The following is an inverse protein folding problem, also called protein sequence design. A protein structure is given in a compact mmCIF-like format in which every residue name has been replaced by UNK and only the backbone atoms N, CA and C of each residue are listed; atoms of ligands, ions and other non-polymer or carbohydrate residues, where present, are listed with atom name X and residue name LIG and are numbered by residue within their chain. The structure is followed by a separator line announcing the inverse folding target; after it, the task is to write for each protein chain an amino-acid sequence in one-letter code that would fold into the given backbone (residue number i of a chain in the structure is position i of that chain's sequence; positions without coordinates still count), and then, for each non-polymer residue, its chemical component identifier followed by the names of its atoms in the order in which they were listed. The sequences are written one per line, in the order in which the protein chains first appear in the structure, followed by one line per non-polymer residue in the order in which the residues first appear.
data_IF_418012827609
#
_entry.id   IF_418012827609
#
_cell.length_a   1.000
_cell.length_b   1.000
_cell.length_c   1.000
_cell.angle_alpha   90.00
_cell.angle_beta   90.00
_cell.angle_gamma   90.00
#
_symmetry.space_group_name_H-M   'P 1'
#
loop_
_entity.id
_entity.type
_entity.pdbx_description
1 polymer ?
#
# COMPACT_ATOMS: atom_id res chain seq x y z
N UNK A 1 18.78 16.40 12.35
CA UNK A 1 17.46 15.36 12.55
C UNK A 1 17.77 15.28 10.81
N UNK A 2 17.43 14.20 11.03
CA UNK A 2 17.21 13.33 9.05
C UNK A 2 15.76 14.20 8.53
N UNK A 3 16.35 14.30 7.50
CA UNK A 3 14.66 15.11 7.01
C UNK A 3 14.59 13.77 5.89
N UNK A 4 13.18 14.07 6.51
CA UNK A 4 12.14 12.47 5.72
C UNK A 4 12.12 13.13 4.25
N UNK A 5 11.77 14.29 3.83
CA UNK A 5 11.78 14.69 2.21
C UNK A 5 13.22 14.58 1.62
N UNK A 6 14.25 14.86 2.24
CA UNK A 6 15.90 14.31 1.62
C UNK A 6 15.74 12.76 1.16
N UNK A 7 15.40 11.91 2.49
CA UNK A 7 15.65 10.54 1.87
C UNK A 7 14.44 10.60 0.93
N UNK A 8 13.58 10.43 0.79
CA UNK A 8 12.31 9.91 0.02
C UNK A 8 13.31 10.88 -1.53
N UNK A 9 13.64 11.93 -1.61
CA UNK A 9 14.16 12.38 -2.73
C UNK A 9 15.82 11.32 -3.10
N UNK A 10 16.57 11.45 -2.23
CA UNK A 10 17.27 10.36 -2.65
C UNK A 10 17.04 8.73 -2.80
N UNK A 11 15.86 7.97 -2.52
CA UNK A 11 15.24 7.21 -2.90
C UNK A 11 14.81 7.01 -4.42
N UNK A 12 14.03 8.29 -4.28
CA UNK A 12 13.07 8.51 -5.72
C UNK A 12 13.96 8.63 -6.76
N UNK A 13 15.25 9.50 -6.90
CA UNK A 13 16.06 9.82 -7.51
C UNK A 13 17.10 7.94 -8.12
N UNK A 14 16.98 7.34 -7.30
CA UNK A 14 18.37 6.01 -7.58
C UNK A 14 17.26 5.11 -8.20
N UNK A 15 15.73 4.70 -7.55
CA UNK A 15 15.20 3.97 -8.41
C UNK A 15 14.38 4.34 -9.77
N UNK A 16 14.36 5.42 -9.81
CA UNK A 16 14.04 5.85 -11.30
C UNK A 16 15.40 5.35 -11.84
N UNK A 17 16.34 5.38 -12.24
CA UNK A 17 17.61 5.34 -12.48
C UNK A 17 18.09 3.71 -12.92
N UNK A 18 17.71 2.66 -11.63
CA UNK A 18 18.05 1.81 -11.46
C UNK A 18 17.02 0.75 -11.31
N UNK A 19 15.51 1.11 -11.13
CA UNK A 19 14.78 0.19 -10.64
C UNK A 19 13.50 0.84 -11.26
N UNK A 20 13.05 0.98 -12.02
CA UNK A 20 12.19 1.86 -12.92
C UNK A 20 10.69 0.99 -12.72
N UNK A 21 10.58 0.29 -12.47
CA UNK A 21 9.55 -0.79 -11.98
C UNK A 21 8.62 -0.69 -10.51
N UNK A 22 9.89 -0.16 -9.97
CA UNK A 22 9.80 -0.03 -8.26
C UNK A 22 9.63 1.25 -7.93
N UNK A 23 8.59 1.49 -6.46
CA UNK A 23 7.99 2.92 -6.19
C UNK A 23 8.02 2.84 -4.47
N UNK A 24 7.97 4.14 -3.94
CA UNK A 24 8.16 3.96 -2.48
C UNK A 24 6.63 3.99 -2.27
N UNK A 25 6.69 3.48 -0.98
CA UNK A 25 5.45 3.24 -0.57
C UNK A 25 5.22 4.32 0.55
N UNK A 26 6.21 4.09 1.43
CA UNK A 26 6.29 4.95 2.66
C UNK A 26 7.64 5.44 3.13
N UNK A 27 7.84 6.63 3.68
CA UNK A 27 9.05 7.16 4.12
C UNK A 27 9.04 7.59 5.72
N UNK A 28 9.21 6.45 6.69
CA UNK A 28 9.34 7.07 8.00
C UNK A 28 10.39 7.58 8.27
N UNK A 29 10.51 8.66 9.26
CA UNK A 29 11.48 9.34 10.16
C UNK A 29 11.07 9.39 11.80
N UNK A 30 11.47 8.10 12.64
CA UNK A 30 10.75 8.31 13.66
C UNK A 30 12.00 8.82 14.81
N UNK A 31 11.11 9.54 15.80
CA UNK A 31 11.90 10.23 17.19
C UNK A 31 13.44 9.02 17.61
N UNK A 32 14.93 9.52 17.44
CA UNK A 32 15.68 8.90 17.49
C UNK A 32 16.77 8.45 16.50
N UNK A 33 15.96 9.32 15.00
CA UNK A 33 17.01 8.92 13.65
C UNK A 33 16.32 7.43 13.04
N UNK A 34 15.11 6.81 13.65
CA UNK A 34 15.01 5.76 12.78
C UNK A 34 14.59 6.01 11.57
N UNK A 35 14.74 5.52 10.70
CA UNK A 35 14.54 5.71 9.35
C UNK A 35 13.75 4.09 8.55
N UNK A 36 12.46 4.43 8.18
CA UNK A 36 11.93 3.34 7.78
C UNK A 36 11.38 3.48 5.90
N UNK A 37 12.18 3.13 5.00
CA UNK A 37 12.12 2.90 3.75
C UNK A 37 10.73 1.55 3.46
N UNK A 38 9.71 1.74 2.91
CA UNK A 38 8.46 0.75 2.21
C UNK A 38 8.77 0.92 0.91
N UNK A 39 9.50 -0.14 0.29
CA UNK A 39 9.33 0.21 -1.46
C UNK A 39 8.03 -0.80 -2.09
N UNK A 40 7.54 -0.59 -2.81
CA UNK A 40 6.13 -1.82 -3.56
C UNK A 40 6.94 -1.92 -5.17
N UNK A 41 6.77 -2.55 -5.84
CA UNK A 41 7.19 -2.96 -6.92
C UNK A 41 5.85 -4.10 -7.34
N UNK A 42 5.15 -4.07 -8.60
CA UNK A 42 4.42 -5.19 -9.07
C UNK A 42 4.65 -6.79 -9.33
N UNK A 43 6.13 -6.49 -9.68
CA UNK A 43 6.38 -7.73 -8.99
C UNK A 43 7.13 -8.47 -8.37
N UNK A 44 7.28 -7.59 -7.16
CA UNK A 44 7.94 -7.63 -5.78
C UNK A 44 9.10 -7.15 -5.82
N UNK A 45 9.60 -7.32 -4.36
CA UNK A 45 10.91 -6.52 -4.73
C UNK A 45 11.90 -7.36 -4.01
N UNK A 46 13.42 -7.33 -4.87
CA UNK A 46 14.36 -8.57 -4.05
C UNK A 46 14.99 -7.56 -3.20
N UNK A 47 15.60 -8.37 -2.29
CA UNK A 47 16.62 -8.20 -1.47
C UNK A 47 17.86 -7.39 -1.75
N UNK A 48 18.07 -8.29 -2.81
CA UNK A 48 19.48 -7.85 -3.56
C UNK A 48 19.49 -5.72 -3.69
N UNK A 49 18.03 -5.64 -4.10
CA UNK A 49 17.56 -3.75 -4.57
C UNK A 49 17.79 -3.39 -3.04
N UNK A 50 16.73 -3.96 -2.14
CA UNK A 50 17.00 -3.46 -0.58
C UNK A 50 18.55 -2.98 -0.13
N UNK A 51 19.17 -3.92 -0.46
CA UNK A 51 20.48 -3.71 -0.06
C UNK A 51 21.79 -2.59 -0.94
N UNK A 52 21.40 -2.71 -1.92
CA UNK A 52 21.87 -2.01 -2.60
C UNK A 52 21.07 0.11 -2.33
N UNK A 53 20.11 0.09 -2.30
CA UNK A 53 19.09 1.24 -1.80
C UNK A 53 19.82 1.09 -0.41
N UNK A 54 19.57 0.96 0.50
CA UNK A 54 20.35 0.70 1.60
C UNK A 54 21.78 1.54 1.74
N UNK A 55 22.80 0.86 1.14
CA UNK A 55 24.48 1.48 0.31
C UNK A 55 24.09 2.99 -0.23
N UNK A 56 23.22 3.08 -0.81
CA UNK A 56 23.14 4.21 -1.48
C UNK A 56 22.57 5.57 -0.61
N UNK A 57 22.13 5.19 0.17
CA UNK A 57 21.33 6.00 1.18
C UNK A 57 22.61 6.37 2.39
N UNK A 58 22.99 5.41 2.84
CA UNK A 58 24.38 5.65 3.14
C UNK A 58 25.62 6.27 3.17
N UNK A 59 25.63 5.91 2.05
CA UNK A 59 26.62 6.90 1.39
C UNK A 59 26.28 8.13 1.18
N UNK A 60 25.05 8.58 1.29
CA UNK A 60 24.75 10.40 1.28
C UNK A 60 24.32 10.31 2.39
N UNK A 61 24.52 9.65 3.80
CA UNK A 61 23.78 10.54 4.88
C UNK A 61 25.47 9.77 5.95
N UNK A 62 25.73 11.27 6.22
CA UNK A 62 27.02 10.78 7.40
C UNK A 62 27.11 10.11 8.69
N UNK A 63 27.12 8.85 9.17
CA UNK A 63 27.02 8.01 10.08
C UNK A 63 27.69 8.95 11.12
N UNK A 64 28.93 9.31 11.16
CA UNK A 64 29.53 9.84 12.17
C UNK A 64 29.34 11.60 12.91
N UNK A 65 28.52 11.69 11.53
CA UNK A 65 28.24 13.36 12.07
C UNK A 65 26.64 13.04 12.99
N UNK A 66 25.62 12.12 12.61
CA UNK A 66 24.32 11.77 12.86
C UNK A 66 24.02 10.41 13.13
N UNK A 67 23.59 10.13 14.39
CA UNK A 67 23.79 8.26 14.64
C UNK A 67 22.42 8.01 13.81
N UNK A 68 21.92 7.02 13.10
CA UNK A 68 20.22 6.68 12.91
C UNK A 68 20.53 5.32 12.88
N UNK A 69 19.07 4.77 12.84
CA UNK A 69 18.89 3.27 12.24
C UNK A 69 18.50 3.46 10.67
N UNK A 70 18.57 2.79 10.09
CA UNK A 70 17.96 2.41 8.47
C UNK A 70 17.26 1.07 8.28
N UNK A 71 16.42 1.11 8.18
CA UNK A 71 15.04 0.05 7.72
C UNK A 71 14.46 -0.27 6.10
N UNK A 72 15.52 -0.70 5.12
CA UNK A 72 14.94 -0.67 3.86
C UNK A 72 14.02 -2.20 3.16
N UNK A 73 12.87 -1.75 3.08
CA UNK A 73 12.27 -3.14 2.69
C UNK A 73 10.90 -3.13 2.37
N UNK A 74 10.53 -4.40 1.49
CA UNK A 74 8.99 -4.01 1.07
C UNK A 74 7.37 -4.11 1.85
N UNK A 75 7.02 -3.14 0.99
CA UNK A 75 5.73 -3.20 1.47
C UNK A 75 5.14 -4.44 1.96
N UNK A 76 4.60 -4.71 3.14
CA UNK A 76 3.90 -6.34 3.84
C UNK A 76 3.05 -6.78 3.07
N UNK A 77 2.72 -7.37 2.83
CA UNK A 77 1.41 -8.34 1.74
C UNK A 77 0.23 -8.30 2.58
N UNK A 78 0.07 -7.79 3.93
CA UNK A 78 -1.18 -8.06 4.77
C UNK A 78 -1.03 -6.25 5.04
N UNK A 79 -0.24 -5.49 4.85
CA UNK A 79 -0.48 -4.29 4.86
C UNK A 79 -1.18 -3.56 4.69
N UNK A 80 -1.80 -2.35 5.47
CA UNK A 80 -3.16 -1.37 4.72
C UNK A 80 -1.79 -0.65 3.08
N UNK A 81 -2.63 -0.71 2.14
CA UNK A 81 -2.63 0.22 1.26
C UNK A 81 -2.19 1.45 1.82
N UNK A 82 -1.27 2.46 1.41
CA UNK A 82 -0.44 3.55 1.22
C UNK A 82 -0.62 4.59 0.09
N UNK A 83 -0.67 3.57 -0.84
CA UNK A 83 -0.53 5.07 -2.45
C UNK A 83 -1.28 4.33 -3.16
N UNK A 84 -1.95 4.58 -4.17
CA UNK A 84 -2.76 4.52 -4.80
C UNK A 84 -2.59 3.30 -6.18
N UNK A 85 -1.12 3.64 -6.48
CA UNK A 85 -0.40 2.38 -7.07
C UNK A 85 -0.50 1.25 -6.62
N UNK A 86 -1.06 0.77 -5.50
CA UNK A 86 -1.48 -0.11 -4.65
C UNK A 86 -2.69 -0.42 -4.89
N UNK A 87 -3.68 0.81 -4.76
CA UNK A 87 -5.01 0.06 -5.62
C UNK A 87 -5.24 -0.55 -6.60
N UNK A 88 -4.13 -0.19 -7.59
CA UNK A 88 -4.04 -0.50 -9.04
C UNK A 88 -3.91 -1.75 -9.32
N UNK A 89 -2.77 -1.69 -8.73
CA UNK A 89 -2.31 -3.07 -8.57
C UNK A 89 -3.41 -3.95 -8.34
N UNK A 90 -3.93 -4.03 -7.51
CA UNK A 90 -4.73 -4.64 -6.85
C UNK A 90 -6.79 -4.59 -7.38
N UNK A 91 -6.51 -4.11 -8.50
CA UNK A 91 -8.02 -4.63 -9.17
C UNK A 91 -7.92 -6.07 -9.91
N UNK A 92 -9.15 -6.44 -9.74
CA UNK A 92 -10.05 -7.81 -9.98
C UNK A 92 -9.19 -8.88 -8.59
N UNK A 93 -8.69 -8.12 -7.62
CA UNK A 93 -8.55 -8.67 -6.47
C UNK A 93 -9.21 -8.74 -5.37
N UNK A 94 -9.61 -9.67 -4.37
CA UNK A 94 -10.30 -9.54 -3.37
C UNK A 94 -10.05 -8.37 -2.10
N UNK A 95 -10.33 -7.97 -1.87
CA UNK A 95 -9.66 -6.54 -0.82
C UNK A 95 -10.79 -6.69 0.63
N UNK A 96 -10.40 -6.24 1.60
CA UNK A 96 -11.13 -5.47 2.85
C UNK A 96 -10.82 -3.96 3.24
N UNK A 97 -12.17 -3.21 2.76
CA UNK A 97 -12.10 -2.02 3.27
C UNK A 97 -12.68 -1.28 4.54
N UNK A 98 -11.78 -1.03 5.43
CA UNK A 98 -12.59 -0.06 6.60
C UNK A 98 -12.38 1.34 5.96
N UNK A 99 -14.31 1.79 6.04
CA UNK A 99 -15.05 3.23 5.60
C UNK A 99 -14.32 3.94 7.37
N UNK A 100 -14.85 5.25 7.38
CA UNK A 100 -15.18 6.13 8.58
C UNK A 100 -16.43 5.61 8.80
N UNK A 101 -16.49 5.73 10.56
CA UNK A 101 -17.63 5.15 11.30
C UNK A 101 -17.44 3.67 11.35
N UNK A 102 -15.95 2.79 11.05
CA UNK A 102 -15.97 1.59 11.32
C UNK A 102 -16.75 0.91 10.54
N UNK A 103 -16.95 1.23 9.10
CA UNK A 103 -17.94 -0.06 8.38
C UNK A 103 -16.87 -0.65 7.83
N UNK A 104 -16.75 -1.46 7.42
CA UNK A 104 -16.16 -2.66 6.60
C UNK A 104 -16.93 -3.71 5.42
N UNK A 105 -16.12 -3.25 4.45
CA UNK A 105 -16.73 -3.53 3.33
C UNK A 105 -15.61 -4.89 2.86
N UNK A 106 -16.15 -6.33 1.81
CA UNK A 106 -15.59 -6.89 1.38
C UNK A 106 -15.80 -6.86 0.13
N UNK A 107 -14.96 -6.89 -0.73
CA UNK A 107 -15.62 -7.35 -2.03
C UNK A 107 -13.96 -7.24 -3.55
N UNK A 108 -14.43 -7.50 -4.44
CA UNK A 108 -13.43 -7.56 -5.36
C UNK A 108 -13.77 -6.17 -5.74
N UNK A 109 -12.25 -5.70 -5.95
CA UNK A 109 -11.90 -4.35 -6.28
C UNK A 109 -11.70 -3.73 -7.86
N UNK A 110 -13.08 -3.56 -8.31
CA UNK A 110 -13.54 -3.15 -9.69
C UNK A 110 -12.95 -2.09 -10.59
N UNK A 111 -12.76 -1.02 -10.04
CA UNK A 111 -11.66 0.48 -10.50
C UNK A 111 -11.43 1.15 -9.94
N UNK A 112 -10.67 2.09 -9.84
CA UNK A 112 -9.54 2.93 -9.09
C UNK A 112 -9.98 4.15 -9.40
N UNK A 113 -9.65 5.50 -8.78
CA UNK A 113 -9.35 6.97 -9.36
C UNK A 113 -9.01 6.95 -8.15
N UNK A 114 -8.46 9.07 -8.10
CA UNK A 114 -7.99 9.34 -6.89
C UNK A 114 -8.94 10.15 -6.16
N UNK A 115 -10.04 9.64 -6.86
CA UNK A 115 -11.29 10.66 -6.17
C UNK A 115 -11.91 9.16 -5.46
N UNK A 116 -12.07 8.07 -5.65
CA UNK A 116 -12.64 6.97 -5.49
C UNK A 116 -12.18 5.44 -5.81
N UNK A 117 -12.92 4.52 -4.96
CA UNK A 117 -12.87 3.42 -5.75
C UNK A 117 -14.25 2.52 -6.08
N UNK A 118 -14.45 1.22 -6.87
CA UNK A 118 -15.60 0.68 -6.95
C UNK A 118 -14.96 -0.62 -6.77
N UNK A 119 -16.12 -1.17 -5.80
CA UNK A 119 -16.05 -2.59 -5.12
C UNK A 119 -17.19 -2.85 -5.29
N UNK A 120 -17.21 -4.46 -5.58
CA UNK A 120 -18.20 -5.58 -6.33
C UNK A 120 -18.24 -6.45 -5.06
N UNK A 121 -19.45 -6.22 -4.27
CA UNK A 121 -19.87 -7.17 -2.99
C UNK A 121 -20.66 -7.92 -3.32
N UNK A 122 -20.33 -9.32 -2.53
CA UNK A 122 -21.46 -10.25 -2.91
C UNK A 122 -22.52 -10.47 -1.59
N UNK A 123 -23.77 -10.31 -2.06
CA UNK A 123 -24.70 -10.18 -1.11
C UNK A 123 -25.60 -11.23 -0.79
N UNK A 124 -26.27 -12.22 0.53
CA UNK A 124 -26.94 -12.61 0.59
C UNK A 124 -28.34 -12.29 0.98
N UNK A 125 -29.34 -11.63 0.20
CA UNK A 125 -30.39 -11.34 -0.04
C UNK A 125 -31.74 -12.94 -0.11
N UNK A 126 -32.43 -12.17 0.64
CA UNK A 126 -33.91 -13.30 1.01
C UNK A 126 -34.98 -12.66 -0.35
N UNK A 127 -34.93 -12.36 -1.93
CA UNK A 127 -36.14 -12.50 -2.57
C UNK A 127 -37.38 -12.78 -1.93
N UNK A 128 -38.10 -11.89 -2.29
CA UNK A 128 -39.92 -12.24 -1.89
C UNK A 128 -40.26 -13.48 -2.61
N UNK A 129 -40.44 -14.59 -1.91
CA UNK A 129 -41.40 -15.96 -2.39
C UNK A 129 -40.04 -16.81 -1.94
N UNK A 130 -38.67 -16.47 -2.13
CA UNK A 130 -37.60 -17.68 -2.07
C UNK A 130 -37.41 -18.32 -0.88
N UNK A 131 -36.90 -19.80 -1.15
CA UNK A 131 -37.09 -20.65 0.17
C UNK A 131 -35.40 -20.47 1.00
N UNK A 132 -35.05 -19.71 0.06
CA UNK A 132 -33.04 -20.21 0.09
C UNK A 132 -33.06 -18.69 -0.17
N UNK A 133 -31.55 -18.18 0.35
CA UNK A 133 -31.11 -16.92 -0.27
C UNK A 133 -30.12 -17.33 -1.30
N UNK A 134 -29.99 -15.69 -2.06
CA UNK A 134 -29.45 -15.64 -3.22
C UNK A 134 -28.34 -14.54 -3.03
N UNK A 135 -27.54 -15.00 -3.30
CA UNK A 135 -26.06 -14.18 -3.92
C UNK A 135 -26.09 -13.34 -4.75
N UNK A 136 -26.53 -12.02 -4.42
CA UNK A 136 -26.50 -11.16 -5.50
C UNK A 136 -25.33 -9.95 -5.49
N UNK A 137 -24.81 -9.66 -6.53
CA UNK A 137 -23.50 -8.79 -6.88
C UNK A 137 -23.81 -7.70 -6.57
N UNK A 138 -23.51 -6.30 -6.24
CA UNK A 138 -23.86 -5.16 -5.51
C UNK A 138 -22.57 -4.47 -5.87
N UNK A 139 -23.14 -3.07 -6.61
CA UNK A 139 -21.47 -2.45 -7.21
C UNK A 139 -21.47 -0.92 -6.34
N UNK A 140 -20.59 -1.39 -5.02
CA UNK A 140 -20.64 -0.13 -4.22
C UNK A 140 -19.30 0.78 -4.60
N UNK A 141 -19.58 2.19 -4.52
CA UNK A 141 -18.88 3.44 -4.92
C UNK A 141 -18.14 4.24 -3.44
N UNK A 142 -16.84 3.90 -3.02
CA UNK A 142 -16.32 4.60 -2.21
C UNK A 142 -15.50 5.56 -2.37
N UNK A 143 -15.64 6.87 -1.61
CA UNK A 143 -14.85 8.15 -2.15
C UNK A 143 -13.70 7.80 -1.18
N UNK A 144 -12.38 7.47 -1.45
CA UNK A 144 -11.08 7.66 -1.25
C UNK A 144 -11.12 8.46 0.41
N UNK A 145 -11.36 9.53 0.28
CA UNK A 145 -11.84 10.22 1.45
C UNK A 145 -12.09 9.10 2.57
N UNK A 146 -13.22 8.98 2.33
CA UNK A 146 -13.96 7.75 3.58
C UNK A 146 -13.30 6.68 3.78
N UNK A 147 -12.52 6.12 3.24
CA UNK A 147 -11.34 4.82 3.44
C UNK A 147 -10.29 5.62 4.54
N UNK A 148 -10.56 4.18 5.29
CA UNK A 148 -9.59 4.34 6.96
C UNK A 148 -8.31 3.59 6.44
N UNK A 149 -8.97 2.31 5.89
CA UNK A 149 -7.55 1.40 5.47
C UNK A 149 -8.14 0.16 4.21
N UNK A 150 -7.48 -0.42 3.33
CA UNK A 150 -7.55 -1.34 2.63
C UNK A 150 -6.81 -1.82 2.62
N UNK A 151 -7.02 -3.36 2.76
CA UNK A 151 -6.00 -4.17 2.76
C UNK A 151 -6.33 -5.32 1.72
N UNK A 152 -5.82 -6.53 1.07
CA UNK A 152 -5.86 -7.42 0.42
C UNK A 152 -6.48 -8.32 1.40
N UNK A 153 -7.35 -9.56 0.76
CA UNK A 153 -7.47 -10.69 1.42
C UNK A 153 -6.89 -12.00 0.95
N UNK A 154 -6.30 -12.97 1.59
CA UNK A 154 -5.45 -13.91 1.30
C UNK A 154 -6.30 -15.19 1.75
N UNK A 155 -7.49 -15.91 0.94
CA UNK A 155 -7.89 -17.17 1.17
C UNK A 155 -6.71 -18.63 0.99
N UNK A 156 -7.01 -19.27 1.79
CA UNK A 156 -6.44 -20.20 1.97
C UNK A 156 -6.72 -21.36 2.33
#
# INVERSE_FOLDING_TARGET
MISQQVIETLVAEYIAAEYPAYYIVDVLVHPGNRIVVELGSDEGVDIDACVRITKHIEANQDREVEDYELEVGSAGLTSPFKVIRQYEAAIDEEVEVLRKGGIKEKGVLSAVSAEQIELSVVRKVKLEGAKRKTEVEELITIPMDEILSTKRIFKF
#
